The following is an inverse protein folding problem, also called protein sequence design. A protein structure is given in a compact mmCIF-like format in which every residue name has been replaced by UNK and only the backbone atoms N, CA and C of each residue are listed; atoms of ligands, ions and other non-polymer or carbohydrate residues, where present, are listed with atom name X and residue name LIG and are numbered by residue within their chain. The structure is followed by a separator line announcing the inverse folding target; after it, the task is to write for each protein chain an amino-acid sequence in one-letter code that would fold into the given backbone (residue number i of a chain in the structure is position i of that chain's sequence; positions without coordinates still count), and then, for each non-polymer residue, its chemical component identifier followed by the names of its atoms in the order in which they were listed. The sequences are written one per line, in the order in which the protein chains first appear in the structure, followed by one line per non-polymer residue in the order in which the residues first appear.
data_IF_584003010887
#
_entry.id   IF_584003010887
#
_cell.length_a   1.000
_cell.length_b   1.000
_cell.length_c   1.000
_cell.angle_alpha   90.00
_cell.angle_beta   90.00
_cell.angle_gamma   90.00
#
_symmetry.space_group_name_H-M   'P 1'
#
loop_
_entity.id
_entity.type
_entity.pdbx_description
1 polymer ?
#
# COMPACT_ATOMS: atom_id res chain seq x y z
N UNK A 1 7.58 3.33 -18.33
CA UNK A 1 6.85 2.93 -17.07
C UNK A 1 5.73 3.18 -17.11
N UNK A 2 4.32 2.30 -16.25
CA UNK A 2 3.37 2.93 -16.10
C UNK A 2 2.98 2.62 -15.15
N UNK A 3 2.22 3.56 -14.21
CA UNK A 3 1.74 3.47 -12.73
C UNK A 3 0.24 3.68 -12.54
N UNK A 4 -0.15 2.75 -12.00
CA UNK A 4 -1.43 2.36 -11.92
C UNK A 4 -2.02 2.08 -10.48
N UNK A 5 -3.07 2.88 -10.59
CA UNK A 5 -3.83 2.76 -9.11
C UNK A 5 -4.67 1.96 -9.12
N UNK A 6 -4.26 0.84 -8.54
CA UNK A 6 -5.04 -0.46 -8.50
C UNK A 6 -5.36 -1.07 -6.66
N UNK A 7 -6.09 -1.55 -6.12
CA UNK A 7 -7.52 -2.07 -6.91
C UNK A 7 -8.39 -0.99 -7.11
N UNK A 8 -9.31 -1.08 -7.47
CA UNK A 8 -10.62 -0.44 -7.93
C UNK A 8 -10.97 0.55 -6.18
N UNK A 9 -11.11 1.45 -6.41
CA UNK A 9 -11.12 2.35 -5.02
C UNK A 9 -9.70 3.45 -4.54
N UNK A 10 -8.70 2.38 -5.12
CA UNK A 10 -7.33 3.11 -5.03
C UNK A 10 -7.26 4.26 -5.90
N UNK A 11 -6.86 5.85 -5.29
CA UNK A 11 -6.32 6.99 -5.89
C UNK A 11 -7.41 7.47 -6.90
N UNK A 12 -6.99 7.52 -7.83
CA UNK A 12 -8.03 7.72 -9.29
C UNK A 12 -8.94 6.83 -10.00
N UNK A 13 -8.86 5.51 -9.44
CA UNK A 13 -9.08 4.49 -9.72
C UNK A 13 -10.78 4.39 -9.12
N UNK A 14 -11.63 4.24 -10.39
CA UNK A 14 -12.86 4.19 -9.73
C UNK A 14 -13.79 2.92 -10.07
N UNK A 15 -15.24 2.46 -9.70
CA UNK A 15 -16.36 2.29 -10.13
C UNK A 15 -17.22 2.49 -9.20
N UNK A 16 -18.32 2.66 -9.98
CA UNK A 16 -20.25 3.18 -9.21
C UNK A 16 -20.67 2.20 -9.13
N UNK A 17 -20.03 0.67 -9.07
CA UNK A 17 -20.62 -0.39 -8.49
C UNK A 17 -20.32 -1.04 -7.84
N UNK A 18 -21.30 -1.57 -6.48
CA UNK A 18 -20.70 -1.76 -5.43
C UNK A 18 -20.07 -3.32 -5.05
N UNK A 19 -20.34 -4.24 -6.69
CA UNK A 19 -19.80 -5.62 -7.11
C UNK A 19 -18.45 -5.17 -7.52
N UNK A 20 -17.82 -4.19 -7.75
CA UNK A 20 -16.70 -4.24 -8.59
C UNK A 20 -15.69 -3.93 -7.55
N UNK A 21 -15.97 -4.34 -6.35
CA UNK A 21 -15.21 -4.34 -5.24
C UNK A 21 -14.65 -5.59 -4.81
N UNK A 22 -13.10 -5.40 -5.04
CA UNK A 22 -11.95 -6.13 -4.74
C UNK A 22 -11.79 -6.68 -3.06
N UNK A 23 -11.14 -7.62 -3.02
CA UNK A 23 -10.94 -8.32 -1.43
C UNK A 23 -9.85 -9.13 -1.03
N UNK A 24 -9.21 -9.39 -2.92
CA UNK A 24 -8.44 -10.74 -2.56
C UNK A 24 -7.34 -10.33 -3.98
N UNK A 25 -6.12 -11.04 -4.37
CA UNK A 25 -4.99 -11.07 -5.29
C UNK A 25 -5.60 -11.86 -6.26
N UNK A 26 -6.51 -12.42 -6.05
CA UNK A 26 -7.23 -13.44 -7.64
C UNK A 26 -7.99 -12.83 -8.34
N UNK A 27 -8.72 -11.66 -7.55
CA UNK A 27 -9.68 -10.40 -8.50
C UNK A 27 -8.53 -9.42 -8.49
N UNK A 28 -7.74 -8.73 -7.81
CA UNK A 28 -6.67 -8.70 -8.45
C UNK A 28 -6.09 -8.34 -9.66
N UNK A 29 -5.71 -9.68 -9.85
CA UNK A 29 -4.46 -10.31 -11.05
C UNK A 29 -5.60 -10.82 -12.12
N UNK A 30 -7.32 -10.34 -11.91
CA UNK A 30 -7.66 -10.34 -13.28
C UNK A 30 -8.09 -8.82 -13.64
N UNK A 31 -8.24 -8.11 -12.98
CA UNK A 31 -8.73 -6.65 -13.44
C UNK A 31 -7.09 -5.92 -13.96
N UNK A 32 -6.35 -6.62 -13.04
CA UNK A 32 -4.83 -5.99 -14.16
C UNK A 32 -4.80 -6.83 -15.37
N UNK A 33 -5.14 -7.79 -15.38
CA UNK A 33 -5.24 -8.61 -16.70
C UNK A 33 -5.44 -8.51 -17.74
N UNK A 34 -6.87 -7.71 -17.52
CA UNK A 34 -7.65 -6.84 -18.78
C UNK A 34 -7.44 -5.61 -18.44
N UNK A 35 -7.19 -4.80 -17.47
CA UNK A 35 -6.07 -3.29 -17.54
C UNK A 35 -5.13 -3.71 -18.80
N UNK A 36 -4.38 -4.81 -18.93
CA UNK A 36 -2.86 -5.17 -19.39
C UNK A 36 -3.50 -5.30 -21.11
N UNK A 37 -4.81 -6.24 -21.16
CA UNK A 37 -5.07 -6.15 -22.45
C UNK A 37 -5.34 -4.97 -22.94
N UNK A 38 -6.57 -4.27 -22.18
CA UNK A 38 -6.66 -2.69 -23.11
C UNK A 38 -5.29 -2.00 -23.07
N UNK A 39 -4.42 -1.82 -22.28
CA UNK A 39 -3.30 -0.94 -22.36
C UNK A 39 -2.66 -1.73 -23.63
N UNK A 40 -2.00 -2.98 -23.94
CA UNK A 40 -1.31 -2.89 -24.89
C UNK A 40 -2.24 -2.91 -26.40
N UNK A 41 -3.61 -2.91 -26.12
CA UNK A 41 -4.90 -2.77 -27.39
C UNK A 41 -4.58 -0.96 -27.88
N UNK A 42 -4.61 -0.23 -26.89
CA UNK A 42 -4.25 0.99 -26.60
C UNK A 42 -3.14 1.89 -27.47
N UNK A 43 -2.05 0.96 -26.56
CA UNK A 43 -0.72 1.12 -27.40
C UNK A 43 0.18 0.14 -27.95
N UNK A 44 -0.29 0.00 -29.20
CA UNK A 44 0.17 -1.03 -30.03
C UNK A 44 1.98 -1.40 -29.92
N UNK A 45 2.39 0.22 -29.97
CA UNK A 45 4.19 0.61 -30.43
C UNK A 45 4.49 0.31 -29.03
N UNK A 46 4.48 -0.10 -28.43
CA UNK A 46 5.18 -1.25 -26.54
C UNK A 46 4.89 -2.50 -26.82
N UNK A 47 3.76 -3.20 -27.53
CA UNK A 47 3.25 -4.12 -27.65
C UNK A 47 4.69 -5.23 -27.64
N UNK A 48 5.83 -4.80 -28.13
CA UNK A 48 6.95 -6.18 -28.05
C UNK A 48 8.08 -5.88 -27.04
N UNK A 49 7.66 -4.60 -26.50
CA UNK A 49 8.84 -4.42 -25.46
C UNK A 49 8.86 -5.34 -24.26
N UNK A 50 9.72 -5.65 -23.38
CA UNK A 50 9.89 -7.16 -22.45
C UNK A 50 9.67 -6.24 -21.52
N UNK A 51 7.96 -7.20 -20.73
CA UNK A 51 7.27 -6.36 -19.96
C UNK A 51 7.82 -6.59 -18.13
N UNK A 52 7.63 -5.74 -17.35
CA UNK A 52 8.40 -6.06 -16.02
C UNK A 52 6.78 -5.15 -15.00
N UNK A 53 6.82 -6.52 -14.03
CA UNK A 53 5.90 -5.92 -13.02
C UNK A 53 6.49 -5.67 -11.60
N UNK A 54 6.53 -4.58 -11.51
CA UNK A 54 7.01 -4.29 -10.43
C UNK A 54 6.55 -3.75 -8.97
N UNK A 55 6.77 -3.63 -7.98
CA UNK A 55 5.98 -2.92 -6.74
C UNK A 55 6.57 -3.36 -5.13
N UNK A 56 6.08 -2.72 -4.21
CA UNK A 56 6.92 -2.76 -2.70
C UNK A 56 5.36 -2.99 -2.08
N UNK A 57 6.45 -3.46 -0.54
CA UNK A 57 5.41 -3.77 0.33
C UNK A 57 4.14 -4.50 0.54
N UNK A 58 2.91 -4.59 0.39
CA UNK A 58 1.94 -5.45 0.00
C UNK A 58 2.00 -5.64 -1.54
N UNK A 59 2.60 -5.17 -2.12
CA UNK A 59 2.66 -5.39 -3.75
C UNK A 59 3.58 -7.05 -3.92
N UNK A 60 4.34 -7.36 -2.52
CA UNK A 60 4.67 -8.70 -2.49
C UNK A 60 3.40 -9.73 -2.58
N UNK A 61 2.36 -9.60 -2.27
CA UNK A 61 1.27 -10.16 -2.95
C UNK A 61 0.33 -10.03 -4.03
N UNK A 62 0.41 -8.68 -4.39
CA UNK A 62 -0.08 -8.09 -6.19
C UNK A 62 0.86 -8.91 -7.41
N UNK A 63 2.19 -8.43 -6.95
CA UNK A 63 3.13 -8.53 -8.23
C UNK A 63 3.08 -10.32 -8.37
N UNK A 64 3.59 -11.11 -7.92
CA UNK A 64 3.42 -12.48 -7.87
C UNK A 64 1.71 -12.71 -8.79
N UNK A 65 0.91 -11.91 -7.95
CA UNK A 65 -0.68 -12.53 -8.44
C UNK A 65 -0.75 -12.43 -9.60
N UNK A 66 -0.56 -10.89 -10.36
CA UNK A 66 -0.87 -10.15 -11.74
C UNK A 66 0.28 -11.00 -12.82
N UNK A 67 1.29 -11.30 -12.41
CA UNK A 67 2.25 -11.93 -13.03
C UNK A 67 1.87 -12.93 -13.13
N UNK A 68 1.38 -13.60 -12.38
CA UNK A 68 0.50 -15.37 -12.39
C UNK A 68 -0.25 -15.47 -13.51
N UNK A 69 -1.21 -14.62 -12.90
CA UNK A 69 -2.12 -14.01 -14.08
C UNK A 69 -2.16 -13.75 -15.40
N UNK A 70 -0.50 -13.09 -15.89
CA UNK A 70 -0.25 -12.69 -16.75
C UNK A 70 0.04 -14.40 -17.78
N UNK A 71 1.26 -14.44 -16.84
CA UNK A 71 1.70 -15.89 -17.33
C UNK A 71 0.84 -16.87 -17.95
N UNK A 72 0.09 -17.49 -17.41
CA UNK A 72 -0.87 -18.70 -16.86
C UNK A 72 -2.29 -18.20 -18.45
N UNK A 73 -2.21 -16.72 -18.13
CA UNK A 73 -3.17 -16.56 -20.03
C UNK A 73 -2.34 -16.80 -21.00
N UNK A 74 -1.18 -16.35 -21.45
CA UNK A 74 -0.13 -16.45 -22.27
C UNK A 74 -0.06 -18.68 -22.39
N UNK A 75 0.28 -18.97 -21.08
CA UNK A 75 0.75 -20.45 -21.44
C UNK A 75 -0.70 -20.79 -22.01
N UNK A 76 -1.83 -20.42 -21.36
CA UNK A 76 -3.09 -21.32 -22.12
C UNK A 76 -3.32 -20.94 -23.70
N UNK A 77 -2.98 -19.66 -23.68
CA UNK A 77 -3.73 -18.88 -24.56
C UNK A 77 -4.98 -18.67 -24.91
N UNK A 78 -5.27 -18.15 -23.64
CA UNK A 78 -6.87 -17.87 -23.56
C UNK A 78 -7.19 -16.33 -23.34
N UNK A 79 -5.94 -15.09 -23.54
CA UNK A 79 -6.01 -14.09 -23.43
C UNK A 79 -6.30 -13.59 -25.13
N UNK A 80 -6.60 -12.27 -25.20
CA UNK A 80 -6.77 -11.76 -26.93
C UNK A 80 -5.17 -11.60 -27.69
N UNK A 81 -4.36 -11.31 -26.50
CA UNK A 81 -2.51 -11.27 -26.75
C UNK A 81 -1.41 -11.69 -26.30
N UNK A 82 -0.72 -11.71 -26.28
CA UNK A 82 0.28 -12.44 -25.82
C UNK A 82 1.00 -11.06 -25.05
N UNK A 83 1.30 -11.02 -23.63
CA UNK A 83 1.80 -9.93 -22.96
C UNK A 83 3.70 -10.74 -22.92
N UNK A 84 4.39 -9.55 -23.60
CA UNK A 84 5.69 -10.55 -23.05
C UNK A 84 6.58 -10.36 -21.88
N UNK A 85 5.78 -10.80 -20.85
CA UNK A 85 6.39 -10.62 -19.42
C UNK A 85 7.63 -11.26 -19.19
N UNK A 86 8.41 -10.81 -19.30
CA UNK A 86 9.83 -10.91 -18.74
C UNK A 86 10.81 -11.13 -17.34
N UNK A 87 9.96 -10.30 -16.55
CA UNK A 87 10.19 -10.73 -14.77
C UNK A 87 9.34 -10.04 -14.20
N UNK A 88 9.78 -10.10 -12.57
CA UNK A 88 8.85 -8.89 -11.81
C UNK A 88 9.70 -8.79 -10.71
N UNK A 89 9.78 -7.70 -10.10
CA UNK A 89 10.29 -7.49 -8.90
C UNK A 89 9.58 -6.90 -7.55
N UNK A 90 9.92 -7.42 -6.53
CA UNK A 90 9.56 -6.99 -5.08
C UNK A 90 10.14 -6.30 -4.38
N UNK A 91 9.89 -5.02 -4.38
CA UNK A 91 10.48 -4.49 -2.84
C UNK A 91 10.31 -4.12 -1.75
N UNK A 92 10.97 -4.78 -0.44
CA UNK A 92 10.61 -5.26 0.76
C UNK A 92 9.05 -5.73 1.20
N UNK A 93 8.86 -6.64 0.74
CA UNK A 93 7.62 -7.21 0.01
C UNK A 93 6.76 -7.92 1.68
N UNK A 94 5.33 -7.77 1.66
CA UNK A 94 4.80 -8.81 2.32
C UNK A 94 4.52 -9.84 1.50
N UNK A 95 4.86 -11.19 1.23
CA UNK A 95 4.59 -12.15 0.30
C UNK A 95 4.78 -13.57 1.44
N UNK A 96 5.38 -14.11 1.97
CA UNK A 96 5.05 -15.38 3.34
C UNK A 96 4.91 -14.78 4.30
N UNK A 97 3.76 -14.61 4.85
CA UNK A 97 3.67 -13.89 6.57
C UNK A 97 3.93 -15.11 7.38
N UNK A 98 3.78 -16.67 6.95
CA UNK A 98 4.39 -17.61 7.75
C UNK A 98 6.02 -17.58 8.59
N UNK A 99 6.78 -17.16 7.19
CA UNK A 99 7.87 -16.84 7.60
C UNK A 99 8.32 -15.37 7.80
N UNK A 100 7.35 -14.78 7.72
CA UNK A 100 8.22 -13.34 7.88
C UNK A 100 7.41 -12.72 8.92
N UNK A 101 6.77 -12.76 9.54
CA UNK A 101 6.49 -12.94 11.10
C UNK A 101 7.38 -13.26 12.00
N UNK A 102 7.98 -14.53 12.18
CA UNK A 102 8.58 -14.79 13.18
C UNK A 102 10.15 -13.98 12.79
N UNK A 103 10.41 -13.49 11.60
CA UNK A 103 11.47 -12.25 11.53
C UNK A 103 11.74 -11.24 12.13
N UNK A 104 10.32 -10.93 12.69
CA UNK A 104 10.31 -9.17 13.13
C UNK A 104 11.00 -9.38 14.56
N UNK A 105 10.95 -10.80 15.32
CA UNK A 105 11.99 -11.04 16.53
C UNK A 105 13.07 -10.73 16.40
N UNK A 106 13.64 -11.26 15.70
CA UNK A 106 15.01 -11.58 15.23
C UNK A 106 15.69 -10.40 14.45
N UNK A 107 15.17 -9.52 13.97
CA UNK A 107 15.85 -8.41 13.32
C UNK A 107 15.35 -7.29 14.19
N UNK A 108 14.76 -7.16 15.05
CA UNK A 108 14.17 -6.44 16.42
C UNK A 108 15.53 -6.44 17.05
N UNK A 109 16.14 -7.54 17.27
CA UNK A 109 16.88 -7.61 18.45
C UNK A 109 18.44 -7.22 17.80
N UNK A 110 18.15 -7.87 16.52
CA UNK A 110 19.54 -7.72 16.07
C UNK A 110 19.77 -6.05 15.89
N UNK A 111 19.13 -5.32 15.75
CA UNK A 111 19.34 -3.76 15.52
C UNK A 111 18.51 -3.11 16.74
N UNK A 112 18.84 -4.08 17.97
CA UNK A 112 18.58 -3.45 19.39
C UNK A 112 17.34 -2.77 19.98
N UNK A 113 16.37 -2.89 19.53
CA UNK A 113 15.19 -2.23 19.70
C UNK A 113 14.47 -2.98 20.82
N UNK A 114 14.53 -4.17 20.86
CA UNK A 114 13.97 -5.14 22.20
C UNK A 114 15.46 -5.56 22.99
N UNK A 115 14.64 -6.23 23.53
CA UNK A 115 15.66 -6.66 24.57
C UNK A 115 15.35 -8.36 24.06
N UNK A 116 16.46 -9.27 24.70
CA UNK A 116 16.20 -10.49 24.90
C UNK A 116 14.91 -11.12 25.56
N UNK A 117 14.63 -10.89 26.54
CA UNK A 117 13.50 -11.38 27.48
C UNK A 117 12.33 -10.87 26.28
N UNK A 118 12.46 -9.64 25.66
CA UNK A 118 10.81 -9.32 24.99
C UNK A 118 11.11 -10.23 23.98
N UNK A 119 12.35 -10.90 23.09
CA UNK A 119 12.25 -11.76 21.68
C UNK A 119 12.14 -12.65 22.27
N UNK A 120 12.32 -12.71 23.22
CA UNK A 120 12.58 -14.71 23.70
C UNK A 120 10.70 -15.27 23.99
N UNK A 121 9.72 -13.56 24.38
CA UNK A 121 8.63 -13.57 25.00
C UNK A 121 7.69 -13.62 23.64
N UNK A 122 8.17 -12.86 22.76
CA UNK A 122 7.55 -13.15 21.07
C UNK A 122 7.35 -14.38 20.71
N UNK A 123 8.83 -14.83 20.67
CA UNK A 123 9.08 -16.46 20.12
C UNK A 123 8.39 -17.21 21.00
N UNK A 124 7.85 -17.31 22.01
CA UNK A 124 6.97 -17.73 23.06
C UNK A 124 5.73 -18.45 22.07
N UNK A 125 5.09 -16.82 21.68
CA UNK A 125 3.54 -16.73 21.42
C UNK A 125 3.82 -17.16 19.62
N UNK A 126 4.71 -17.03 19.08
CA UNK A 126 4.91 -17.34 17.37
C UNK A 126 3.97 -18.67 17.15
N UNK A 127 4.47 -19.64 17.45
CA UNK A 127 3.90 -20.73 16.80
C UNK A 127 2.17 -20.46 16.95
N UNK A 128 1.25 -19.70 17.88
CA UNK A 128 -0.14 -19.21 17.68
C UNK A 128 -0.35 -18.63 16.43
N UNK A 129 0.58 -17.71 15.88
CA UNK A 129 0.84 -17.04 14.88
C UNK A 129 0.94 -17.75 13.43
N UNK A 130 2.00 -18.85 13.83
CA UNK A 130 1.84 -19.33 12.40
C UNK A 130 1.02 -20.25 12.03
N UNK A 131 0.67 -21.46 12.81
CA UNK A 131 -0.73 -21.86 12.93
C UNK A 131 -2.10 -20.92 12.50
N UNK A 132 -2.38 -20.03 12.78
CA UNK A 132 -3.51 -19.58 12.28
C UNK A 132 -2.70 -19.05 10.84
N UNK A 133 -1.61 -18.50 10.64
CA UNK A 133 -1.42 -18.05 9.07
C UNK A 133 -1.62 -19.26 8.21
N UNK A 134 -0.73 -20.48 9.00
CA UNK A 134 -1.12 -21.49 7.98
C UNK A 134 -2.79 -22.19 7.61
N UNK A 135 -3.32 -21.93 8.55
CA UNK A 135 -5.01 -22.18 8.88
C UNK A 135 -5.68 -21.14 7.89
N UNK A 136 -5.32 -19.89 7.64
CA UNK A 136 -5.81 -18.72 6.56
C UNK A 136 -5.12 -19.80 5.25
N UNK A 137 -3.90 -19.84 5.73
CA UNK A 137 -3.33 -19.56 3.80
C UNK A 137 -4.24 -21.13 3.03
N UNK A 138 -4.42 -22.13 4.26
CA UNK A 138 -4.87 -23.44 3.61
C UNK A 138 -6.45 -23.37 3.15
N UNK A 139 -7.24 -22.30 3.88
CA UNK A 139 -8.55 -22.43 4.30
C UNK A 139 -8.98 -21.15 3.47
N UNK A 140 -8.38 -20.16 3.14
CA UNK A 140 -8.99 -18.99 2.83
C UNK A 140 -10.16 -18.46 3.48
N UNK A 141 -10.38 -18.68 4.67
CA UNK A 141 -11.62 -17.93 5.16
C UNK A 141 -11.43 -17.00 5.98
N UNK A 142 -12.19 -15.54 5.12
CA UNK A 142 -12.06 -14.18 5.25
C UNK A 142 -12.04 -13.94 7.22
N UNK A 143 -12.70 -14.29 7.33
CA UNK A 143 -12.79 -13.88 8.97
C UNK A 143 -11.83 -14.56 9.96
N UNK A 144 -11.79 -15.64 9.71
CA UNK A 144 -10.47 -16.95 10.33
C UNK A 144 -8.69 -15.16 10.09
N UNK A 145 -9.01 -15.83 9.11
CA UNK A 145 -7.62 -14.63 8.38
C UNK A 145 -7.50 -13.71 9.14
N UNK A 146 -8.53 -12.41 9.16
CA UNK A 146 -8.95 -11.43 10.09
C UNK A 146 -8.36 -11.81 11.56
N UNK A 147 -8.98 -12.83 12.03
CA UNK A 147 -8.40 -13.19 13.54
C UNK A 147 -7.58 -13.57 13.73
N UNK A 148 -6.34 -14.34 12.94
CA UNK A 148 -4.85 -14.86 12.92
C UNK A 148 -4.30 -13.54 12.88
N UNK A 149 -4.55 -12.62 11.76
CA UNK A 149 -3.36 -11.36 11.70
C UNK A 149 -3.83 -10.89 12.64
N UNK A 150 -4.31 -10.56 13.69
CA UNK A 150 -4.87 -9.83 14.76
C UNK A 150 -4.07 -10.31 16.06
N UNK A 151 -3.98 -11.69 15.84
CA UNK A 151 -3.16 -12.50 16.76
C UNK A 151 -2.00 -12.43 16.33
N UNK A 152 -1.34 -12.76 15.31
CA UNK A 152 -0.31 -12.08 15.04
C UNK A 152 0.51 -10.43 15.01
N UNK A 153 -0.41 -10.03 14.79
CA UNK A 153 0.29 -8.31 15.28
C UNK A 153 0.27 -7.95 16.53
N UNK A 154 -0.55 -8.61 17.31
CA UNK A 154 -0.69 -8.10 19.20
C UNK A 154 0.33 -9.01 19.18
N UNK A 155 0.95 -10.10 19.19
CA UNK A 155 1.92 -11.11 19.68
C UNK A 155 3.44 -11.21 19.30
N UNK A 156 3.52 -10.18 18.18
CA UNK A 156 4.72 -9.96 17.75
C UNK A 156 4.84 -8.20 17.52
N UNK A 157 4.42 -8.08 16.27
CA UNK A 157 4.97 -6.67 15.79
C UNK A 157 4.44 -5.67 16.81
N UNK A 158 2.95 -5.41 17.37
CA UNK A 158 2.41 -4.40 18.47
C UNK A 158 3.23 -4.44 19.61
N UNK A 159 4.11 -5.69 19.93
CA UNK A 159 5.12 -5.57 21.13
C UNK A 159 6.24 -4.68 20.74
N UNK A 160 7.04 -4.87 19.97
CA UNK A 160 8.01 -3.72 19.12
C UNK A 160 7.99 -2.69 19.33
N UNK A 161 6.82 -2.34 18.77
CA UNK A 161 6.55 -0.97 18.69
C UNK A 161 5.68 -0.31 19.98
N UNK A 162 5.12 -1.31 21.32
CA UNK A 162 5.22 -0.68 22.51
C UNK A 162 6.43 -0.41 23.53
N UNK A 163 7.71 -0.90 22.67
CA UNK A 163 8.73 -0.68 23.04
C UNK A 163 9.47 0.55 22.48
N UNK A 164 9.18 1.08 21.65
CA UNK A 164 9.53 1.81 20.24
C UNK A 164 8.42 2.72 20.22
N UNK A 165 7.95 3.42 21.06
CA UNK A 165 6.44 4.19 20.31
C UNK A 165 7.03 5.12 19.39
N UNK A 166 7.71 5.88 19.18
CA UNK A 166 8.03 7.23 17.78
C UNK A 166 9.25 6.54 17.12
N UNK A 167 9.02 5.25 17.09
CA UNK A 167 9.98 4.40 15.47
C UNK A 167 8.97 4.35 14.57
N UNK A 168 9.71 5.04 13.44
CA UNK A 168 8.91 5.18 12.10
C UNK A 168 9.10 3.24 11.33
N UNK A 169 8.07 2.70 11.22
CA UNK A 169 8.29 1.17 11.16
C UNK A 169 8.50 0.79 9.75
N UNK A 170 8.84 2.42 8.88
CA UNK A 170 9.59 2.01 7.34
C UNK A 170 11.01 2.70 7.34
N UNK A 171 11.33 2.84 8.47
CA UNK A 171 12.56 2.98 8.79
C UNK A 171 13.30 3.16 10.40
N UNK A 172 14.35 2.15 10.60
CA UNK A 172 14.06 2.31 12.16
C UNK A 172 14.90 3.34 12.87
N UNK A 173 15.84 4.10 11.82
CA UNK A 173 16.45 5.15 12.11
C UNK A 173 15.82 6.75 12.44
N UNK A 174 13.79 6.36 11.49
CA UNK A 174 13.78 7.80 11.83
C UNK A 174 12.63 7.44 12.70
N UNK A 175 11.97 8.89 13.17
CA UNK A 175 10.88 8.63 13.94
C UNK A 175 9.71 8.64 13.10
N UNK A 176 8.40 8.28 13.34
CA UNK A 176 6.78 8.58 13.19
C UNK A 176 6.48 9.43 12.98
N UNK A 177 6.32 10.55 11.74
CA UNK A 177 5.78 11.07 11.73
C UNK A 177 4.29 11.55 10.77
N UNK A 178 3.51 11.42 11.26
CA UNK A 178 1.81 11.90 11.05
C UNK A 178 1.41 9.99 10.64
N UNK A 179 0.52 10.32 9.77
CA UNK A 179 -0.26 8.97 9.87
C UNK A 179 0.38 7.34 8.92
N UNK A 180 1.12 8.17 8.01
CA UNK A 180 1.82 7.35 7.32
C UNK A 180 3.19 7.22 7.80
N UNK A 181 3.73 7.87 9.07
CA UNK A 181 5.12 7.76 9.49
C UNK A 181 6.32 9.12 8.20
N UNK A 182 5.58 9.66 7.17
CA UNK A 182 6.15 10.52 6.76
C UNK A 182 5.25 11.63 6.22
N UNK A 183 5.35 12.96 6.19
CA UNK A 183 4.98 13.42 5.11
C UNK A 183 4.59 13.24 4.07
N UNK A 184 3.49 12.51 3.86
CA UNK A 184 3.27 12.71 2.21
C UNK A 184 2.54 13.82 1.50
N UNK A 185 2.12 14.73 2.33
CA UNK A 185 1.15 15.89 1.82
C UNK A 185 0.95 16.45 0.52
N UNK A 186 2.46 16.65 -0.09
CA UNK A 186 3.08 17.23 -1.15
C UNK A 186 2.54 16.16 -2.45
N UNK A 187 1.85 15.21 -2.25
CA UNK A 187 1.72 14.08 -3.49
C UNK A 187 -0.18 14.64 -3.45
N UNK A 188 -0.89 14.41 -2.30
CA UNK A 188 -2.32 14.79 -2.35
C UNK A 188 -2.55 16.45 -2.52
N UNK A 189 -1.66 17.50 -2.27
CA UNK A 189 -1.98 18.81 -2.09
C UNK A 189 -1.79 19.10 -3.79
N UNK A 190 -0.62 18.40 -4.25
CA UNK A 190 -0.13 18.93 -6.15
C UNK A 190 -1.79 17.56 -7.06
N UNK A 191 -1.95 16.65 -6.44
CA UNK A 191 -2.62 15.72 -7.39
C UNK A 191 -4.45 16.07 -7.22
N UNK A 192 -4.66 16.85 -6.45
CA UNK A 192 -5.62 17.69 -5.94
C UNK A 192 -5.87 18.80 -6.79
N UNK A 193 -4.85 19.43 -7.30
CA UNK A 193 -5.66 20.64 -7.72
C UNK A 193 -6.30 20.98 -8.89
N UNK A 194 -7.15 21.59 -8.92
CA UNK A 194 -7.97 21.60 -10.22
C UNK A 194 -7.97 21.29 -11.92
N UNK A 195 -6.12 22.16 -11.86
CA UNK A 195 -5.80 22.30 -12.89
C UNK A 195 -4.71 20.89 -13.43
N UNK A 196 -4.64 20.58 -12.26
CA UNK A 196 -3.63 19.21 -12.44
C UNK A 196 -5.11 17.50 -12.41
N UNK A 197 -6.31 17.71 -12.05
CA UNK A 197 -7.20 16.79 -12.36
C UNK A 197 -7.82 17.11 -13.64
N UNK A 198 -8.03 18.23 -14.05
CA UNK A 198 -8.32 17.97 -15.47
C UNK A 198 -7.39 17.84 -16.56
N UNK A 199 -6.09 18.15 -16.19
CA UNK A 199 -4.91 17.73 -17.15
C UNK A 199 -4.91 16.37 -16.76
N UNK A 200 -5.15 15.28 -15.61
CA UNK A 200 -5.41 13.83 -15.92
C UNK A 200 -6.17 13.18 -16.38
N UNK A 201 -7.51 14.13 -16.49
CA UNK A 201 -8.95 14.18 -16.65
C UNK A 201 -9.49 12.66 -15.69
N UNK A 202 -9.40 13.03 -14.92
CA UNK A 202 -10.04 12.40 -13.80
C UNK A 202 -10.93 12.90 -12.80
N UNK A 203 -11.48 14.22 -13.82
CA UNK A 203 -12.90 14.97 -13.19
C UNK A 203 -12.60 15.48 -12.01
N UNK A 204 -14.01 15.33 -10.83
CA UNK A 204 -13.75 15.53 -9.14
C UNK A 204 -13.36 15.05 -8.65
N UNK A 205 -13.02 13.41 -8.49
CA UNK A 205 -12.72 12.66 -7.91
C UNK A 205 -11.09 13.44 -7.34
N UNK A 206 -11.36 12.86 -5.59
CA UNK A 206 -10.09 13.73 -5.01
C UNK A 206 -9.18 12.10 -4.47
N UNK A 207 -7.84 12.35 -4.87
CA UNK A 207 -6.59 11.90 -4.72
C UNK A 207 -6.30 11.33 -3.44
N UNK A 208 -6.21 10.60 -2.52
CA UNK A 208 -5.53 10.44 -1.44
C UNK A 208 -4.36 9.04 -1.50
N UNK A 209 -3.21 9.14 -0.93
CA UNK A 209 -1.98 8.08 -0.97
C UNK A 209 -2.60 6.89 -0.77
N UNK A 210 -3.45 6.58 0.51
CA UNK A 210 -4.19 5.60 0.78
C UNK A 210 -5.98 5.72 0.92
N UNK A 211 -6.63 4.10 0.31
CA UNK A 211 -7.98 4.46 1.26
C UNK A 211 -7.99 3.28 1.81
N UNK A 212 -8.13 4.03 3.03
CA UNK A 212 -8.54 2.99 4.41
C UNK A 212 -9.56 1.91 4.09
N UNK A 213 -10.96 1.91 3.17
CA UNK A 213 -11.83 1.21 2.46
C UNK A 213 -11.22 0.09 1.96
N UNK A 214 -10.26 0.33 0.77
CA UNK A 214 -9.94 -0.89 0.44
C UNK A 214 -9.09 -1.44 1.26
N UNK A 215 -8.02 -0.90 2.08
CA UNK A 215 -7.52 -1.29 3.24
C UNK A 215 -8.34 -2.42 4.03
N UNK A 216 -9.59 -1.91 4.68
CA UNK A 216 -10.68 -3.11 5.51
C UNK A 216 -10.28 -4.06 4.55
N UNK A 217 -10.93 -3.98 3.47
CA UNK A 217 -11.01 -4.90 2.40
C UNK A 217 -10.21 -6.48 2.00
N UNK A 218 -8.91 -5.90 2.18
CA UNK A 218 -8.34 -6.98 2.06
C UNK A 218 -7.73 -7.50 3.51
N UNK A 219 -8.09 -7.12 4.67
CA UNK A 219 -7.42 -7.58 6.01
C UNK A 219 -7.41 -9.31 6.23
N UNK A 220 -8.59 -9.72 4.91
CA UNK A 220 -8.81 -11.30 5.20
C UNK A 220 -7.51 -12.00 4.40
N UNK A 221 -7.10 -11.06 3.62
CA UNK A 221 -6.14 -11.45 2.53
C UNK A 221 -4.64 -11.32 3.34
N UNK A 222 -4.10 -10.63 3.78
CA UNK A 222 -2.81 -10.65 4.39
C UNK A 222 -2.12 -11.59 4.36
N UNK A 223 -2.35 -12.43 5.38
CA UNK A 223 -1.87 -13.80 6.12
C UNK A 223 -2.11 -14.80 4.65
N UNK A 224 -1.97 -14.29 3.59
CA UNK A 224 -1.67 -15.44 2.78
C UNK A 224 -0.42 -15.68 1.84
N UNK A 225 -0.06 -16.75 1.03
CA UNK A 225 1.17 -16.97 0.72
C UNK A 225 1.23 -16.47 -0.39
N UNK A 226 1.95 -15.63 -1.45
CA UNK A 226 1.94 -15.71 -2.61
C UNK A 226 3.31 -16.39 -3.36
N UNK A 227 4.20 -16.54 -2.59
CA UNK A 227 5.66 -17.25 -3.09
C UNK A 227 5.43 -18.35 -3.88
N UNK A 228 4.60 -19.05 -3.86
CA UNK A 228 3.60 -20.04 -4.68
C UNK A 228 3.68 -20.31 -6.15
N UNK A 229 3.49 -18.74 -6.28
CA UNK A 229 2.69 -18.69 -7.88
C UNK A 229 4.45 -18.43 -8.42
N UNK A 230 5.33 -18.54 -7.85
CA UNK A 230 6.59 -17.94 -8.77
C UNK A 230 7.33 -19.06 -9.65
N UNK A 231 7.54 -20.39 -8.58
CA UNK A 231 8.17 -21.68 -9.08
C UNK A 231 8.09 -21.70 -11.10
N UNK A 232 6.76 -21.80 -11.17
CA UNK A 232 6.50 -22.04 -12.83
C UNK A 232 7.18 -20.88 -13.67
N UNK A 233 6.96 -19.48 -13.00
CA UNK A 233 7.86 -18.69 -14.06
C UNK A 233 9.30 -18.56 -13.75
N UNK A 234 9.51 -18.83 -13.16
CA UNK A 234 11.07 -19.39 -12.74
C UNK A 234 11.97 -20.05 -13.48
N UNK A 235 11.13 -21.59 -13.50
CA UNK A 235 11.08 -22.64 -14.10
C UNK A 235 11.34 -21.59 -15.87
N UNK A 236 10.63 -21.12 -16.24
CA UNK A 236 10.48 -20.55 -17.91
C UNK A 236 11.18 -20.02 -17.65
N UNK A 237 11.91 -19.22 -16.92
CA UNK A 237 13.13 -18.31 -17.11
C UNK A 237 12.90 -16.58 -16.86
N UNK A 238 11.52 -16.54 -16.70
CA UNK A 238 11.05 -15.19 -16.51
C UNK A 238 11.51 -15.46 -15.13
N UNK A 239 12.40 -13.56 -15.11
CA UNK A 239 13.63 -13.12 -13.94
C UNK A 239 12.66 -12.61 -12.79
N UNK A 240 13.16 -12.64 -11.13
CA UNK A 240 12.54 -12.54 -9.82
C UNK A 240 13.32 -11.68 -9.45
N UNK A 241 13.29 -10.85 -8.98
CA UNK A 241 13.92 -9.94 -7.97
C UNK A 241 13.72 -9.96 -7.04
N UNK A 242 13.75 -10.15 -5.15
CA UNK A 242 13.28 -9.83 -4.36
C UNK A 242 14.69 -8.59 -3.71
N UNK A 243 14.11 -7.69 -3.44
CA UNK A 243 14.71 -6.89 -2.70
C UNK A 243 14.27 -5.97 -1.46
N UNK A 244 15.14 -6.03 -0.17
CA UNK A 244 14.86 -5.36 0.93
C UNK A 244 15.94 -4.39 1.29
N UNK A 245 15.41 -3.06 1.52
CA UNK A 245 16.32 -2.01 2.60
C UNK A 245 16.55 -2.53 4.14
N UNK A 246 17.94 -2.14 4.60
CA UNK A 246 18.10 -3.27 5.54
C UNK A 246 17.76 -2.57 6.60
N UNK A 247 16.98 -0.77 6.51
CA UNK A 247 16.55 -0.05 7.68
C UNK A 247 15.09 -0.58 8.09
N UNK A 248 14.33 -0.98 6.98
CA UNK A 248 12.70 -1.15 6.76
C UNK A 248 12.49 -2.25 8.44
N UNK A 249 11.77 -2.05 9.25
CA UNK A 249 10.81 -2.81 10.17
C UNK A 249 9.92 -3.40 9.38
N UNK A 250 8.98 -3.02 9.06
CA UNK A 250 8.11 -3.70 8.61
C UNK A 250 7.93 -4.82 7.65
N UNK A 251 8.80 -4.25 6.74
CA UNK A 251 8.64 -5.60 5.59
C UNK A 251 10.46 -6.02 5.62
N UNK A 252 11.06 -6.35 6.67
CA UNK A 252 12.33 -6.29 7.10
C UNK A 252 13.31 -7.41 5.65
N UNK A 253 14.57 -6.81 5.69
CA UNK A 253 15.57 -7.74 4.76
C UNK A 253 15.78 -9.63 4.88
N UNK A 254 15.58 -9.31 6.62
CA UNK A 254 15.62 -11.02 7.36
C UNK A 254 14.36 -11.35 7.25
N UNK A 255 13.10 -11.05 7.25
CA UNK A 255 12.00 -11.91 6.54
C UNK A 255 11.92 -12.28 5.25
N UNK A 256 12.56 -11.00 4.62
CA UNK A 256 12.58 -11.54 2.92
C UNK A 256 13.34 -12.28 2.80
N UNK A 257 14.57 -12.36 3.30
CA UNK A 257 15.72 -13.13 2.71
C UNK A 257 15.21 -14.56 3.00
N UNK A 258 14.07 -14.91 4.11
CA UNK A 258 13.86 -15.94 4.71
C UNK A 258 12.62 -16.75 4.14
N UNK A 259 12.11 -16.41 3.46
CA UNK A 259 11.50 -16.77 2.75
C UNK A 259 11.41 -17.03 1.14
N UNK A 260 12.46 -16.62 0.63
CA UNK A 260 13.72 -16.40 -0.73
C UNK A 260 14.24 -17.81 -0.66
N UNK A 261 15.34 -18.25 0.75
CA UNK A 261 15.67 -19.05 1.39
C UNK A 261 14.92 -20.33 1.43
N UNK A 262 13.80 -20.47 1.30
CA UNK A 262 12.85 -21.83 1.85
C UNK A 262 11.85 -21.86 0.77
N UNK A 263 12.25 -20.93 -0.74
CA UNK A 263 11.33 -21.25 -2.36
C UNK A 263 11.96 -22.12 -2.84
N UNK A 264 10.62 -23.25 -2.85
CA UNK A 264 10.86 -24.45 -3.89
C UNK A 264 10.77 -24.18 -5.37
N UNK A 265 11.70 -24.62 -5.91
CA UNK A 265 11.91 -24.37 -7.42
C UNK A 265 12.84 -25.26 -7.72
N UNK A 266 13.07 -25.69 -9.16
CA UNK A 266 14.30 -27.02 -9.92
C UNK A 266 15.33 -26.60 -9.20
N UNK A 267 16.26 -25.32 -9.15
CA UNK A 267 17.23 -25.15 -8.34
C UNK A 267 17.16 -24.54 -6.76
N UNK A 268 16.48 -24.84 -5.99
CA UNK A 268 16.66 -24.31 -4.71
C UNK A 268 17.44 -25.27 -4.01
N UNK A 269 18.23 -26.43 -4.28
CA UNK A 269 18.94 -27.21 -4.18
C UNK A 269 20.05 -26.87 -3.91
N UNK A 270 20.26 -26.18 -4.85
CA UNK A 270 21.94 -25.04 -4.95
C UNK A 270 21.92 -23.76 -4.14
N UNK A 271 20.52 -23.26 -4.15
CA UNK A 271 20.44 -21.77 -3.41
C UNK A 271 21.40 -21.87 -2.56
N UNK A 272 21.15 -22.60 -1.30
CA UNK A 272 22.14 -22.53 -0.21
C UNK A 272 23.71 -22.47 -0.22
N UNK A 273 24.19 -22.86 -1.07
CA UNK A 273 25.71 -22.46 -1.91
C UNK A 273 26.04 -21.43 -2.51
N UNK A 274 25.11 -20.78 -2.95
CA UNK A 274 25.38 -19.69 -3.52
C UNK A 274 25.39 -17.93 -1.96
N UNK A 275 26.46 -17.81 -2.67
CA UNK A 275 27.56 -16.96 -1.30
C UNK A 275 26.95 -15.31 -1.64
N UNK A 276 26.52 -14.43 -0.73
CA UNK A 276 26.20 -13.31 -1.28
C UNK A 276 27.17 -12.19 -1.52
N UNK A 277 27.48 -11.68 -2.60
CA UNK A 277 28.45 -11.13 -3.49
C UNK A 277 28.12 -9.43 -2.71
N UNK A 278 29.01 -8.30 -2.32
CA UNK A 278 28.64 -6.82 -2.06
C UNK A 278 28.57 -6.16 -3.64
N UNK A 279 27.86 -5.04 -4.07
CA UNK A 279 27.56 -4.97 -4.92
C UNK A 279 28.07 -3.55 -4.63
N UNK A 280 28.43 -2.79 -6.10
CA UNK A 280 28.64 -1.22 -5.41
C UNK A 280 28.22 -0.37 -6.93
N UNK A 281 27.78 0.99 -6.42
CA UNK A 281 27.04 1.67 -7.41
C UNK A 281 27.82 3.18 -7.16
N UNK A 282 28.83 3.94 -8.06
CA UNK A 282 29.40 5.02 -8.09
C UNK A 282 30.48 4.65 -6.91
N UNK A 283 30.99 3.47 -7.04
CA UNK A 283 32.43 3.61 -6.08
C UNK A 283 31.80 3.33 -4.24
N UNK A 284 30.55 3.51 -3.74
CA UNK A 284 30.16 3.10 -2.63
C UNK A 284 29.15 1.52 -2.75
N UNK A 285 30.02 1.27 -1.63
CA UNK A 285 28.74 -0.25 -1.12
C UNK A 285 27.43 0.29 -1.05
N UNK A 286 26.67 -0.18 -1.94
CA UNK A 286 24.99 -0.42 -2.40
C UNK A 286 24.21 -1.70 -1.65
N UNK A 287 25.02 -2.48 -1.02
CA UNK A 287 24.32 -3.58 -0.55
C UNK A 287 25.10 -5.38 -0.94
N UNK A 288 24.07 -6.24 -0.53
CA UNK A 288 24.88 -7.99 -1.05
C UNK A 288 23.56 -7.97 -2.29
N UNK A 289 24.14 -8.62 -3.24
CA UNK A 289 23.55 -9.60 -4.51
C UNK A 289 23.76 -10.82 -4.12
N UNK A 290 22.76 -11.72 -3.91
CA UNK A 290 22.74 -13.47 -4.24
C UNK A 290 21.81 -13.62 -5.24
N UNK A 291 22.22 -14.23 -6.70
CA UNK A 291 21.92 -14.47 -8.20
C UNK A 291 21.62 -16.11 -8.33
N UNK A 292 21.11 -16.92 -8.62
CA UNK A 292 20.89 -17.80 -9.26
C UNK A 292 20.58 -18.22 -10.35
N UNK A 293 20.73 -18.08 -11.95
CA UNK A 293 19.42 -18.26 -12.97
C UNK A 293 18.64 -16.82 -12.76
N UNK A 294 17.38 -17.19 -12.94
CA UNK A 294 16.15 -16.61 -12.93
C UNK A 294 16.12 -15.60 -11.56
N UNK A 295 16.15 -15.94 -10.47
CA UNK A 295 16.17 -16.07 -8.83
C UNK A 295 17.39 -14.71 -8.59
N UNK A 296 17.35 -13.87 -8.20
CA UNK A 296 18.10 -12.97 -7.37
C UNK A 296 17.06 -12.21 -5.76
N UNK A 297 18.24 -12.08 -4.93
CA UNK A 297 17.77 -11.49 -3.77
C UNK A 297 18.62 -10.71 -3.84
N UNK A 298 18.61 -8.98 -3.36
CA UNK A 298 19.13 -8.37 -2.73
C UNK A 298 18.76 -7.16 -2.11
N UNK A 299 19.58 -7.80 -0.84
CA UNK A 299 19.79 -6.67 0.89
C UNK A 299 20.71 -5.24 -0.07
N UNK A 300 19.63 -3.88 0.17
CA UNK A 300 20.36 -2.65 0.08
C UNK A 300 20.42 -1.98 1.18
N UNK A 301 21.85 -1.37 1.41
CA UNK A 301 22.32 -0.70 2.37
C UNK A 301 21.54 0.53 2.79
N UNK A 302 21.15 1.38 3.81
CA UNK A 302 21.01 2.27 4.47
C UNK A 302 19.89 3.08 3.46
N UNK A 303 18.62 1.51 3.52
CA UNK A 303 17.53 2.46 3.28
C UNK A 303 16.49 1.10 3.76
N UNK A 304 15.21 2.17 4.25
CA UNK A 304 14.35 1.51 4.77
C UNK A 304 13.47 1.09 3.67
N UNK A 305 11.88 1.28 3.84
CA UNK A 305 10.87 0.26 3.11
C UNK A 305 11.10 0.63 1.41
N UNK A 306 11.39 2.14 1.27
CA UNK A 306 10.57 2.99 0.05
C UNK A 306 12.29 2.71 0.14
N UNK A 307 12.83 2.20 -1.14
CA UNK A 307 14.27 1.86 -1.33
C UNK A 307 14.67 3.01 -2.27
N UNK A 308 13.76 3.28 -3.32
CA UNK A 308 14.15 4.17 -4.12
C UNK A 308 14.17 5.93 -3.95
N UNK A 309 13.56 5.66 -2.65
CA UNK A 309 13.41 7.02 -1.95
C UNK A 309 14.91 7.27 -0.89
N UNK A 310 15.31 6.35 -0.46
CA UNK A 310 16.67 6.59 0.27
C UNK A 310 17.29 6.27 -0.34
N UNK A 311 17.97 5.41 -1.33
CA UNK A 311 19.04 5.00 -1.97
C UNK A 311 18.58 5.49 -3.63
N UNK A 312 18.21 6.65 -4.19
CA UNK A 312 18.04 6.55 -5.25
C UNK A 312 18.70 6.09 -7.07
N UNK A 313 20.27 5.99 -6.27
CA UNK A 313 21.27 6.12 -7.24
C UNK A 313 20.90 4.54 -7.10
N UNK A 314 20.91 3.43 -5.84
CA UNK A 314 21.39 2.37 -5.75
C UNK A 314 20.05 1.44 -6.63
N UNK A 315 18.62 2.16 -6.27
CA UNK A 315 17.44 1.57 -7.10
C UNK A 315 17.89 2.01 -8.04
N UNK A 316 17.93 2.86 -8.96
CA UNK A 316 18.27 3.11 -10.30
C UNK A 316 19.26 2.29 -10.97
N UNK A 317 20.78 1.88 -10.34
CA UNK A 317 21.25 0.65 -10.82
C UNK A 317 20.94 -0.54 -10.84
N UNK A 318 19.73 -0.96 -9.82
CA UNK A 318 19.43 -2.37 -9.69
C UNK A 318 18.51 -2.76 -10.82
N UNK A 319 17.44 -1.62 -11.01
CA UNK A 319 16.28 -1.93 -12.10
C UNK A 319 16.96 -1.79 -13.29
N UNK A 320 17.89 -0.68 -13.14
CA UNK A 320 18.12 -0.65 -15.15
C UNK A 320 19.27 -2.45 -15.13
N UNK A 321 19.80 -2.03 -14.28
CA UNK A 321 20.54 -3.83 -14.65
C UNK A 321 19.61 -5.20 -14.48
N UNK A 322 18.45 -5.03 -14.02
CA UNK A 322 17.21 -6.32 -13.74
C UNK A 322 16.54 -6.30 -15.08
N UNK A 323 15.89 -4.68 -15.24
CA UNK A 323 15.33 -4.86 -16.90
C UNK A 323 15.77 -4.45 -17.71
N UNK A 324 17.05 -4.81 -18.49
CA UNK A 324 17.91 -5.18 -19.52
C UNK A 324 18.45 -6.70 -19.34
N UNK A 325 17.83 -7.27 -18.44
CA UNK A 325 18.13 -9.27 -18.23
C UNK A 325 20.01 -8.97 -18.29
N UNK A 326 20.26 -8.32 -17.45
CA UNK A 326 21.78 -7.64 -16.69
C UNK A 326 22.06 -8.35 -15.39
N UNK A 327 23.09 -9.25 -14.97
CA UNK A 327 23.47 -9.30 -14.25
C UNK A 327 24.11 -8.81 -13.28
N UNK A 328 23.01 -8.77 -11.81
CA UNK A 328 23.32 -8.05 -10.56
C UNK A 328 24.77 -7.50 -10.19
N UNK A 329 25.92 -8.76 -10.64
CA UNK A 329 26.84 -8.85 -10.02
C UNK A 329 28.30 -8.68 -11.19
N UNK A 330 27.31 -8.10 -11.95
CA UNK A 330 28.68 -8.03 -13.27
C UNK A 330 29.47 -6.44 -12.97
N UNK A 331 31.07 -7.08 -12.62
CA UNK A 331 32.14 -5.82 -12.41
C UNK A 331 31.42 -4.48 -12.75
N UNK A 332 31.94 -3.19 -12.36
CA UNK A 332 31.79 -2.20 -12.71
C UNK A 332 32.37 -1.78 -14.59
N UNK A 333 33.42 -2.52 -14.68
CA UNK A 333 33.79 -2.29 -15.82
C UNK A 333 32.80 -2.33 -16.88
N UNK A 334 32.11 -1.50 -17.57
CA UNK A 334 30.66 -1.11 -19.09
C UNK A 334 29.60 -1.13 -17.70
N UNK A 335 29.61 0.15 -17.01
CA UNK A 335 28.52 0.43 -16.80
C UNK A 335 27.72 1.09 -17.93
N UNK A 336 26.67 0.57 -18.35
CA UNK A 336 25.97 1.52 -19.91
C UNK A 336 26.18 2.74 -19.36
N UNK A 337 26.96 3.92 -20.68
CA UNK A 337 26.97 4.79 -20.81
C UNK A 337 25.81 5.68 -20.79
N UNK A 338 24.52 5.40 -20.96
CA UNK A 338 23.35 6.28 -20.64
C UNK A 338 23.24 6.46 -18.81
N UNK A 339 23.48 4.74 -18.25
CA UNK A 339 23.37 4.50 -16.71
C UNK A 339 24.47 5.40 -15.94
N UNK A 340 25.72 5.50 -16.23
CA UNK A 340 26.83 6.09 -16.42
C UNK A 340 26.01 7.99 -15.73
N UNK A 341 25.62 8.28 -17.41
CA UNK A 341 25.20 10.01 -17.36
C UNK A 341 23.86 9.76 -16.38
N UNK A 342 23.04 8.85 -15.86
CA UNK A 342 22.06 9.10 -15.47
C UNK A 342 22.36 9.24 -13.67
N UNK A 343 23.45 8.36 -13.45
CA UNK A 343 23.86 8.46 -12.12
C UNK A 343 24.95 9.43 -11.86
N UNK A 344 25.58 9.96 -12.85
CA UNK A 344 26.30 11.52 -12.69
C UNK A 344 25.55 12.46 -13.04
N UNK A 345 24.48 12.53 -12.92
CA UNK A 345 23.19 13.64 -13.27
C UNK A 345 23.19 14.16 -11.75
N UNK A 346 23.83 15.56 -11.51
CA UNK A 346 23.80 15.99 -10.11
C UNK A 346 21.66 16.20 -9.93
N UNK A 347 21.27 15.35 -9.31
CA UNK A 347 19.46 15.82 -8.86
C UNK A 347 19.58 17.66 -9.00
N UNK A 348 19.01 17.88 -9.85
CA UNK A 348 18.56 19.11 -9.78
C UNK A 348 17.82 19.65 -9.37
N UNK A 349 18.01 20.34 -7.79
CA UNK A 349 16.96 21.68 -7.13
C UNK A 349 15.77 21.08 -6.46
N UNK A 350 15.38 19.64 -6.43
CA UNK A 350 14.15 19.39 -5.32
C UNK A 350 14.53 19.87 -4.20
N UNK A 351 16.02 20.06 -3.02
CA UNK A 351 16.32 21.18 -2.48
C UNK A 351 16.36 22.69 -2.19
N UNK A 352 16.52 23.11 -3.28
CA UNK A 352 16.72 24.84 -3.52
C UNK A 352 15.05 25.42 -3.87
N UNK A 353 14.23 24.40 -4.87
CA UNK A 353 13.16 25.30 -5.13
C UNK A 353 11.90 25.12 -4.04
N UNK A 354 12.34 24.27 -3.45
CA UNK A 354 10.84 23.46 -2.72
C UNK A 354 10.46 24.92 -1.68
N UNK A 355 11.35 24.98 -0.85
CA UNK A 355 11.50 25.91 0.19
C UNK A 355 11.14 27.68 -0.27
N UNK A 356 11.22 27.64 -1.47
CA UNK A 356 11.18 29.30 -2.62
C UNK A 356 9.71 29.06 -2.70
N UNK A 357 9.33 28.13 -3.02
CA UNK A 357 7.79 27.84 -3.65
C UNK A 357 6.72 27.95 -2.16
N UNK A 358 7.59 27.07 -1.36
CA UNK A 358 6.37 27.61 0.32
C UNK A 358 6.44 29.16 0.94
N UNK A 359 7.76 29.52 0.72
CA UNK A 359 7.71 31.00 0.99
C UNK A 359 6.89 31.69 0.28
N UNK A 360 6.72 31.46 -1.00
CA UNK A 360 5.83 32.09 -2.15
C UNK A 360 4.15 31.56 -1.52
N UNK A 361 4.45 30.42 -1.62
CA UNK A 361 2.72 29.96 -0.91
C UNK A 361 2.16 30.89 0.12
N UNK A 362 3.03 30.54 1.51
CA UNK A 362 2.80 31.43 2.49
C UNK A 362 2.32 32.88 2.32
N UNK A 363 2.85 33.34 1.45
CA UNK A 363 2.94 34.76 1.07
C UNK A 363 1.87 35.26 0.47
N UNK A 364 1.32 34.46 -0.37
CA UNK A 364 0.05 34.30 -1.21
C UNK A 364 -1.35 34.48 -0.35
N UNK A 365 -0.62 33.00 1.01
CA UNK A 365 -2.24 32.47 1.57
C UNK A 365 -2.22 33.54 2.85
N UNK A 366 -1.10 34.21 3.45
CA UNK A 366 -1.22 35.81 4.40
C UNK A 366 -1.69 36.48 3.42
N UNK A 367 -1.57 37.01 2.57
CA UNK A 367 -1.97 38.08 1.85
C UNK A 367 -3.63 37.49 0.96
N UNK A 368 -3.88 36.63 1.08
CA UNK A 368 -5.31 36.13 0.98
C UNK A 368 -6.42 36.02 2.29
N UNK A 369 -5.60 36.11 3.55
CA UNK A 369 -6.10 35.88 5.19
C UNK A 369 -6.47 37.06 5.52
N UNK A 370 -5.35 38.03 4.98
CA UNK A 370 -5.43 40.17 5.31
C UNK A 370 -6.35 40.11 3.98
N UNK A 371 -6.82 40.50 2.86
CA UNK A 371 -7.96 40.53 2.14
C UNK A 371 -9.41 39.52 2.52
N UNK A 372 -9.70 38.51 3.34
CA UNK A 372 -10.75 38.21 4.30
C UNK A 372 -10.68 38.96 5.22
N UNK A 373 -9.55 39.41 6.28
CA UNK A 373 -9.92 39.98 7.40
C UNK A 373 -10.52 41.63 7.14
N UNK A 374 -9.55 42.01 5.96
CA UNK A 374 -10.12 43.12 5.41
C UNK A 374 -11.81 43.35 4.98
N UNK A 375 -12.15 42.21 4.32
CA UNK A 375 -13.57 42.36 3.64
C UNK A 375 -14.58 42.10 5.02
N UNK A 376 -13.75 41.37 5.75
CA UNK A 376 -15.48 41.07 7.17
C UNK A 376 -15.47 42.30 8.23
N UNK A 377 -14.09 42.89 8.06
CA UNK A 377 -14.26 44.60 9.17
C UNK A 377 -14.65 45.07 8.38
N UNK A 378 -14.94 45.36 6.77
CA UNK A 378 -15.78 46.29 6.00
C UNK A 378 -17.33 45.73 5.98
N UNK A 379 -17.67 44.58 5.92
CA UNK A 379 -18.91 44.30 6.15
C UNK A 379 -19.90 44.98 7.86
N UNK A 380 -18.22 44.25 8.41
CA UNK A 380 -18.83 44.71 10.00
C UNK A 380 -19.23 46.17 10.37
N UNK A 381 -18.48 47.13 9.54
CA UNK A 381 -18.59 48.32 9.67
C UNK A 381 -19.48 48.64 9.06
N UNK A 382 -20.11 48.25 7.74
CA UNK A 382 -21.55 48.61 7.01
C UNK A 382 -22.40 48.04 7.39
N UNK A 383 -22.50 46.65 8.06
CA UNK A 383 -23.36 46.29 8.96
C UNK A 383 -23.96 47.64 10.34
N UNK A 384 -23.23 47.93 11.05
CA UNK A 384 -22.89 49.02 11.89
C UNK A 384 -23.72 50.12 11.51
N UNK A 385 -23.21 50.77 10.40
CA UNK A 385 -23.88 51.81 9.89
C UNK A 385 -25.44 51.60 9.59
N UNK A 386 -25.87 50.45 8.93
CA UNK A 386 -26.95 50.22 8.79
C UNK A 386 -28.26 50.05 9.94
N UNK A 387 -27.49 49.50 11.50
CA UNK A 387 -28.12 49.02 12.40
C UNK A 387 -28.61 50.68 13.14
N UNK A 388 -27.33 51.85 12.86
CA UNK A 388 -28.09 53.06 12.97
C UNK A 388 -28.78 53.85 12.23
N UNK A 389 -29.27 53.36 11.01
CA UNK A 389 -30.31 54.07 10.29
C UNK A 389 -31.63 52.71 10.76
N UNK A 390 -31.40 52.18 11.11
CA UNK A 390 -33.35 51.39 11.66
C UNK A 390 -33.21 51.90 12.56
N UNK A 391 -32.88 52.30 13.94
CA UNK A 391 -32.65 52.91 15.10
C UNK A 391 -33.40 54.46 15.07
N UNK A 392 -32.83 54.98 14.20
CA UNK A 392 -33.80 56.43 13.89
C UNK A 392 -35.20 56.54 13.23
N UNK A 393 -35.69 55.35 12.98
CA UNK A 393 -37.10 55.27 12.31
C UNK A 393 -38.18 54.93 12.99
N UNK A 394 -37.59 54.11 14.27
CA UNK A 394 -38.72 53.53 15.09
C UNK A 394 -39.28 54.29 16.58
N UNK A 395 -38.89 55.70 16.97
CA UNK A 395 -38.96 56.52 17.66
C UNK A 395 -40.29 57.40 16.89
N UNK A 396 -41.42 56.97 16.75
CA UNK A 396 -42.76 57.64 16.70
C UNK A 396 -44.03 56.94 16.04
N UNK A 397 -44.62 55.91 17.13
CA UNK A 397 -46.14 55.83 17.57
C UNK A 397 -46.65 55.15 17.96
N UNK A 398 -47.39 55.61 19.00
CA UNK A 398 -47.97 54.56 20.06
C UNK A 398 -48.88 53.63 19.81
N UNK A 399 -49.35 52.49 20.74
CA UNK A 399 -50.01 51.63 21.24
C UNK A 399 -51.59 51.58 20.89
N UNK A 400 -52.12 50.45 20.15
CA UNK A 400 -53.13 49.88 21.02
C UNK A 400 -53.82 48.90 19.98
N UNK A 401 -54.16 48.00 20.92
CA UNK A 401 -55.31 46.98 20.57
C UNK A 401 -54.65 45.17 20.60
N UNK A 402 -54.97 44.65 21.34
CA UNK A 402 -54.43 43.38 21.38
C UNK A 402 -55.48 42.72 20.67
N UNK A 403 -55.14 41.40 19.77
CA UNK A 403 -56.05 39.90 19.85
C UNK A 403 -55.00 38.96 19.39
N UNK A 404 -54.99 37.98 20.52
CA UNK A 404 -55.08 36.51 20.43
C UNK A 404 -54.02 35.81 19.35
N UNK A 405 -52.99 35.23 20.33
CA UNK A 405 -52.04 34.59 19.66
C UNK A 405 -52.42 33.50 18.98
N UNK A 406 -51.77 32.76 17.76
CA UNK A 406 -51.12 31.97 17.28
C UNK A 406 -49.79 31.49 17.03
N UNK A 407 -49.48 30.51 17.06
CA UNK A 407 -48.22 29.86 16.70
C UNK A 407 -47.18 30.00 17.21
N UNK A 408 -46.46 29.28 18.10
CA UNK A 408 -45.12 29.05 18.42
C UNK A 408 -45.32 27.94 19.57
N UNK A 409 -45.06 26.76 19.17
CA UNK A 409 -44.00 25.88 19.84
C UNK A 409 -44.03 24.31 19.43
N UNK A 410 -43.18 24.01 18.74
CA UNK A 410 -43.09 22.54 18.62
C UNK A 410 -41.73 22.45 17.33
N UNK A 411 -40.28 22.14 18.18
CA UNK A 411 -39.89 21.08 17.42
C UNK A 411 -40.34 20.13 16.03
N UNK A 412 -39.78 20.03 14.97
CA UNK A 412 -40.14 19.28 14.09
C UNK A 412 -38.63 18.69 14.15
N UNK A 413 -38.58 17.25 14.40
CA UNK A 413 -37.76 16.05 14.29
C UNK A 413 -38.69 15.04 13.07
N UNK A 414 -38.76 15.00 12.04
CA UNK A 414 -39.37 14.06 11.31
C UNK A 414 -38.49 13.70 9.94
N UNK A 415 -37.92 12.62 9.46
CA UNK A 415 -38.79 11.10 10.13
C UNK A 415 -37.51 10.37 9.61
N UNK A 416 -37.42 9.14 10.69
CA UNK A 416 -36.75 7.96 10.22
C UNK A 416 -38.06 6.87 10.19
N UNK A 417 -38.30 6.52 8.45
CA UNK A 417 -39.18 5.45 8.34
C UNK A 417 -38.98 4.17 9.15
N UNK A 418 -39.83 3.63 9.71
CA UNK A 418 -39.63 2.27 9.94
C UNK A 418 -41.14 1.46 9.12
N UNK A 419 -41.08 0.61 8.28
CA UNK A 419 -41.92 0.35 7.74
C UNK A 419 -42.14 -1.67 8.16
N UNK A 420 -42.63 -1.82 9.23
CA UNK A 420 -43.46 -3.13 9.24
C UNK A 420 -42.73 -4.15 10.13
N UNK A 421 -43.19 -4.96 10.97
CA UNK A 421 -42.74 -6.34 11.49
C UNK A 421 -44.68 -7.07 10.81
N UNK A 422 -43.98 -7.84 10.05
CA UNK A 422 -45.40 -9.33 10.49
C UNK A 422 -44.80 -10.47 10.63
N UNK A 423 -45.39 -10.45 11.99
CA UNK A 423 -44.63 -12.19 12.54
C UNK A 423 -45.76 -12.67 12.41
N UNK A 424 -45.26 -14.52 12.49
CA UNK A 424 -46.49 -15.46 12.97
C UNK A 424 -45.12 -16.32 13.31
N UNK A 425 -45.68 -16.63 15.04
CA UNK A 425 -46.11 -17.82 15.85
C UNK A 425 -45.56 -18.97 15.93
N UNK A 426 -44.61 -19.62 17.07
CA UNK A 426 -43.83 -20.79 17.26
C UNK A 426 -45.34 -21.76 17.33
N UNK A 427 -44.92 -23.29 16.78
CA UNK A 427 -45.73 -24.43 17.83
C UNK A 427 -44.28 -25.37 17.76
N UNK A 428 -44.39 -25.76 18.83
CA UNK A 428 -43.71 -26.91 19.62
C UNK A 428 -44.22 -28.60 18.88
N UNK A 429 -43.34 -29.03 19.16
CA UNK A 429 -43.10 -30.59 18.47
C UNK A 429 -42.26 -31.36 18.83
N UNK A 430 -42.39 -32.38 19.68
CA UNK A 430 -41.31 -33.60 20.21
C UNK A 430 -41.09 -34.69 20.07
N UNK A 431 -39.89 -34.71 20.22
CA UNK A 431 -39.52 -36.46 20.41
C UNK A 431 -39.65 -37.20 18.73
N UNK A 432 -38.06 -38.00 19.13
CA UNK A 432 -38.03 -39.65 18.42
C UNK A 432 -36.85 -39.46 17.89
N UNK A 433 -35.74 -39.73 18.95
CA UNK A 433 -34.70 -40.67 18.13
C UNK A 433 -34.73 -42.17 17.46
N UNK A 434 -33.82 -43.31 17.52
CA UNK A 434 -32.24 -43.26 17.65
C UNK A 434 -31.99 -43.71 16.25
N UNK A 435 -30.44 -43.63 16.72
CA UNK A 435 -29.23 -44.71 16.36
C UNK A 435 -28.87 -44.63 14.78
N UNK A 436 -27.26 -44.72 14.63
CA UNK A 436 -26.28 -45.46 14.08
C UNK A 436 -25.27 -45.10 13.69
N UNK A 437 -23.83 -45.00 14.25
CA UNK A 437 -23.10 -46.09 14.53
C UNK A 437 -22.25 -46.74 13.46
N UNK A 438 -20.71 -46.26 13.38
CA UNK A 438 -19.81 -46.70 12.55
C UNK A 438 -19.05 -45.85 12.12
N UNK A 439 -17.95 -45.85 12.52
CA UNK A 439 -16.47 -46.32 12.96
C UNK A 439 -15.86 -46.81 11.28
N UNK A 440 -14.63 -45.94 11.22
CA UNK A 440 -13.39 -46.08 11.48
C UNK A 440 -13.00 -47.26 9.79
N UNK A 441 -11.95 -46.10 9.45
CA UNK A 441 -10.37 -46.15 9.46
C UNK A 441 -10.07 -44.75 8.72
#
# INVERSE_FOLDING_TARGET
MIFVDQPIGTGFSYSNDGRDRVFDEELVGKDMLDFMYEFYRAHPEVAENPFYVTGESYAGHYVPAVSSAIYRANELGTGPMTIPLAGLAIGNGMTNPTLQFPAYADYALENKLISQGLHDSIEWWMPLCQWGAEFCDTHQWRFACIIALEICQMTSFERILGANPDINVYDITKKCDGPLCYDMSAADDFLNRPEVRKELGVGNREWSECDMGVNGDFMGDWLRSYDGLLPAMLEDGIRVMIYAGDLDLICNWVGNQRWVDALQWERSGEWPAVTPVEWEVTGAKAGTVRELGPLSFVRVYQAGHMVPMDQPQHALAMLWRFTRNQSLTAPPAQLDPRLQLRLAAPHPQLQTQVPQLHKEQAAKQQQSAAKQSFVKKVVEAEGSVGRKRQDTYRRDKPQDAQQSEEVRQGVVAVDVVDGQEAGVQSVLGRHGGPQAGAAME
#
